data_IF_050819803917
#
_entry.id   IF_050819803917
#
_cell.length_a   1.000
_cell.length_b   1.000
_cell.length_c   1.000
_cell.angle_alpha   90.00
_cell.angle_beta   90.00
_cell.angle_gamma   90.00
#
_symmetry.space_group_name_H-M   'P 1'
#
loop_
_entity.id
_entity.type
_entity.pdbx_description
1 polymer ?
#
# COMPACT_ATOMS: atom_id res chain seq x y z
N UNK A 1 -14.28 -11.16 19.24
CA UNK A 1 -13.26 -9.60 18.90
C UNK A 1 -13.75 -9.10 17.51
N UNK A 2 -14.18 -7.81 18.04
CA UNK A 2 -14.27 -7.03 16.86
C UNK A 2 -12.71 -6.77 16.37
N UNK A 3 -12.39 -6.94 15.08
CA UNK A 3 -11.17 -6.71 14.55
C UNK A 3 -11.19 -5.65 14.30
N UNK A 4 -9.85 -4.87 14.43
CA UNK A 4 -9.38 -3.24 14.44
C UNK A 4 -9.75 -2.79 13.05
N UNK A 5 -9.69 -4.08 12.04
CA UNK A 5 -10.62 -3.61 10.78
C UNK A 5 -11.88 -3.49 10.10
N UNK A 6 -12.35 -3.86 11.72
CA UNK A 6 -13.65 -3.23 11.13
C UNK A 6 -14.45 -2.18 11.24
N UNK A 7 -13.66 -1.37 11.99
CA UNK A 7 -13.71 0.28 12.36
C UNK A 7 -13.07 1.15 11.42
N UNK A 8 -12.37 1.08 10.63
CA UNK A 8 -11.43 1.96 9.52
C UNK A 8 -12.15 2.00 8.24
N UNK A 9 -12.86 3.55 8.52
CA UNK A 9 -13.40 3.46 7.34
C UNK A 9 -13.07 3.50 5.94
N UNK A 10 -13.45 3.22 4.94
CA UNK A 10 -13.40 2.61 4.06
C UNK A 10 -12.59 1.43 3.71
N UNK A 11 -12.18 0.81 4.96
CA UNK A 11 -11.70 -0.40 4.88
C UNK A 11 -12.33 -1.47 4.69
N UNK A 12 -12.30 -2.16 3.56
CA UNK A 12 -13.29 -2.98 3.08
C UNK A 12 -12.90 -4.20 2.39
N UNK A 13 -11.87 -5.09 2.78
CA UNK A 13 -11.09 -5.99 2.31
C UNK A 13 -11.65 -7.42 2.84
N UNK A 14 -12.24 -8.30 1.91
CA UNK A 14 -12.68 -9.30 1.88
C UNK A 14 -14.65 -9.01 2.88
N UNK A 15 -15.03 -7.60 1.54
CA UNK A 15 -16.41 -7.93 1.46
C UNK A 15 -16.12 -8.34 0.29
N UNK A 16 -18.14 -8.55 0.25
CA UNK A 16 -18.76 -8.73 -1.09
C UNK A 16 -19.12 -8.10 -2.25
N UNK A 17 -18.73 -6.35 -1.47
CA UNK A 17 -18.72 -5.16 -2.25
C UNK A 17 -17.01 -5.04 -3.50
N UNK A 18 -16.12 -5.84 -3.48
CA UNK A 18 -14.57 -5.71 -3.59
C UNK A 18 -15.11 -6.73 -5.01
N UNK A 19 -14.81 -6.30 -6.32
CA UNK A 19 -14.56 -6.88 -7.25
C UNK A 19 -13.52 -8.33 -7.18
N UNK A 20 -13.94 -8.94 -8.22
CA UNK A 20 -12.57 -10.44 -8.42
C UNK A 20 -11.49 -9.67 -9.21
N UNK A 21 -10.66 -9.61 -8.69
CA UNK A 21 -9.66 -8.96 -9.64
C UNK A 21 -9.04 -10.42 -10.39
N UNK A 22 -8.98 -9.65 -11.64
CA UNK A 22 -8.31 -10.04 -13.07
C UNK A 22 -7.55 -10.64 -12.85
N UNK A 23 -6.33 -10.59 -12.47
CA UNK A 23 -5.45 -11.48 -11.82
C UNK A 23 -5.48 -12.71 -11.08
N UNK A 24 -5.18 -13.74 -11.83
CA UNK A 24 -5.33 -15.13 -11.38
C UNK A 24 -4.18 -15.48 -10.20
N UNK A 25 -4.39 -16.33 -9.26
CA UNK A 25 -3.10 -17.21 -8.38
C UNK A 25 -2.31 -17.60 -9.21
N UNK A 26 -2.20 -18.21 -10.38
CA UNK A 26 -1.07 -18.68 -11.06
C UNK A 26 -0.26 -17.84 -11.70
N UNK A 27 -0.93 -16.64 -12.24
CA UNK A 27 -0.29 -14.88 -12.54
C UNK A 27 0.95 -14.35 -11.51
N UNK A 28 -0.01 -14.55 -10.06
CA UNK A 28 0.55 -14.35 -9.01
C UNK A 28 1.73 -14.73 -8.13
N UNK A 29 1.73 -16.16 -8.86
CA UNK A 29 3.08 -17.02 -8.60
C UNK A 29 3.84 -17.07 -9.24
N UNK A 30 3.28 -16.51 -10.41
CA UNK A 30 4.53 -16.14 -11.78
C UNK A 30 5.49 -14.91 -10.81
N UNK A 31 4.49 -14.15 -10.71
CA UNK A 31 4.95 -12.46 -10.30
C UNK A 31 5.89 -12.92 -9.24
N UNK A 32 5.80 -13.82 -8.15
CA UNK A 32 6.50 -14.18 -7.00
C UNK A 32 7.68 -14.44 -7.19
N UNK A 33 7.64 -15.63 -8.26
CA UNK A 33 8.96 -16.19 -8.93
C UNK A 33 9.95 -15.12 -9.56
N UNK A 34 9.24 -14.36 -10.22
CA UNK A 34 9.77 -12.87 -10.82
C UNK A 34 10.25 -11.90 -9.63
N UNK A 35 9.78 -11.59 -8.92
CA UNK A 35 10.40 -11.00 -8.05
C UNK A 35 11.59 -11.90 -6.54
N UNK A 36 11.71 -13.27 -7.22
CA UNK A 36 12.40 -13.76 -6.02
C UNK A 36 11.68 -13.80 -4.48
N UNK A 37 10.54 -13.72 -4.26
CA UNK A 37 9.26 -13.61 -3.11
C UNK A 37 8.80 -15.30 -2.69
N UNK A 38 9.91 -15.27 -1.66
CA UNK A 38 9.63 -17.14 -1.74
C UNK A 38 8.92 -17.25 0.02
N UNK A 39 8.36 -18.47 0.40
CA UNK A 39 8.49 -19.04 1.80
C UNK A 39 8.99 -18.22 2.96
N UNK A 40 10.02 -17.94 2.62
CA UNK A 40 11.50 -17.26 3.45
C UNK A 40 10.78 -15.66 3.92
N UNK A 41 10.37 -15.04 2.51
CA UNK A 41 9.91 -13.95 2.53
C UNK A 41 8.80 -14.08 3.37
N UNK A 42 7.70 -14.54 3.45
CA UNK A 42 6.90 -14.56 4.26
C UNK A 42 7.06 -14.62 5.11
N UNK A 43 8.08 -15.34 5.97
CA UNK A 43 8.12 -15.67 7.53
C UNK A 43 8.89 -14.10 7.36
N UNK A 44 9.46 -13.63 7.31
CA UNK A 44 10.19 -12.23 7.62
C UNK A 44 9.29 -11.36 7.58
N UNK A 45 8.37 -11.20 6.64
CA UNK A 45 7.16 -10.23 6.81
C UNK A 45 6.62 -10.54 8.05
N UNK A 46 5.97 -11.74 8.49
CA UNK A 46 4.92 -11.64 9.96
C UNK A 46 6.25 -11.24 10.88
N UNK A 47 8.00 -11.31 11.11
CA UNK A 47 8.46 -11.03 11.85
C UNK A 47 8.98 -9.52 12.08
N UNK A 48 8.19 -8.86 10.77
CA UNK A 48 8.86 -7.53 10.31
C UNK A 48 7.05 -6.92 10.51
N UNK A 49 6.21 -7.48 10.66
CA UNK A 49 4.70 -7.22 11.00
C UNK A 49 4.85 -6.92 12.51
N UNK A 50 5.18 -8.15 13.09
CA UNK A 50 5.41 -8.11 14.88
C UNK A 50 6.43 -6.77 15.32
N UNK A 51 7.62 -6.17 14.47
CA UNK A 51 8.33 -5.34 15.05
C UNK A 51 7.46 -3.91 14.43
N UNK A 52 6.77 -4.02 13.53
CA UNK A 52 5.70 -2.72 12.94
C UNK A 52 4.97 -2.67 13.48
N UNK A 53 4.15 -2.81 13.84
CA UNK A 53 2.18 -3.00 14.43
C UNK A 53 1.91 -2.22 15.30
N UNK A 54 3.11 -1.66 16.17
CA UNK A 54 3.19 -0.39 17.36
C UNK A 54 3.21 0.63 16.68
N UNK A 55 4.21 1.09 15.90
CA UNK A 55 4.70 1.87 15.11
C UNK A 55 4.04 2.53 14.09
N UNK A 56 3.27 1.68 13.43
CA UNK A 56 2.20 1.91 12.07
C UNK A 56 2.14 3.62 11.94
N UNK A 57 1.17 3.97 13.26
CA UNK A 57 1.38 5.42 13.13
C UNK A 57 2.34 6.69 12.69
N UNK A 58 3.34 6.26 13.51
CA UNK A 58 4.68 7.04 13.02
C UNK A 58 5.02 6.84 12.07
N UNK A 59 4.96 5.64 11.35
CA UNK A 59 5.14 5.06 10.14
C UNK A 59 5.05 5.99 8.88
N UNK A 60 3.35 6.35 9.20
CA UNK A 60 2.43 6.95 8.49
C UNK A 60 2.48 8.42 8.32
N UNK A 61 2.53 8.66 9.79
CA UNK A 61 2.81 10.61 9.62
C UNK A 61 4.40 10.71 9.19
N UNK A 62 5.35 10.16 9.07
CA UNK A 62 6.76 10.27 8.96
C UNK A 62 6.56 9.90 7.47
N UNK A 63 5.98 9.22 6.67
CA UNK A 63 5.66 9.41 5.01
C UNK A 63 4.81 10.36 4.89
N UNK A 64 3.59 10.78 5.40
CA UNK A 64 2.85 11.64 5.00
C UNK A 64 3.03 12.82 5.21
N UNK A 65 3.96 13.84 6.32
CA UNK A 65 3.72 14.81 7.33
C UNK A 65 5.25 14.99 6.58
N UNK A 66 6.37 14.39 6.75
CA UNK A 66 7.70 14.51 6.77
C UNK A 66 8.15 14.33 5.32
N UNK A 67 7.56 13.39 4.93
CA UNK A 67 8.65 13.38 3.18
C UNK A 67 7.10 14.14 2.46
N UNK A 68 6.08 13.52 1.92
CA UNK A 68 4.36 13.63 0.95
C UNK A 68 4.15 15.27 1.05
N UNK A 69 4.15 15.42 1.92
CA UNK A 69 3.73 16.81 2.12
C UNK A 69 4.90 17.87 1.70
N UNK A 70 5.97 17.57 1.51
CA UNK A 70 7.19 18.28 1.11
C UNK A 70 7.57 18.03 -0.49
N UNK A 71 6.82 17.26 -0.70
CA UNK A 71 6.98 17.15 -2.48
C UNK A 71 6.03 17.60 -3.21
N UNK A 72 5.98 18.54 -4.17
CA UNK A 72 4.80 19.47 -4.75
C UNK A 72 3.86 18.21 -5.24
N UNK A 73 4.57 17.52 -6.10
CA UNK A 73 3.93 16.77 -7.10
C UNK A 73 3.61 15.74 -6.89
N UNK A 74 3.69 15.24 -5.14
CA UNK A 74 3.08 13.95 -4.52
C UNK A 74 2.27 14.66 -3.16
N UNK A 75 1.84 15.89 -2.88
CA UNK A 75 1.75 16.79 -2.05
C UNK A 75 -0.27 16.96 -2.22
N UNK A 76 -0.40 17.48 -3.54
CA UNK A 76 -1.34 17.73 -4.42
C UNK A 76 -2.16 16.93 -4.68
N UNK A 77 -2.05 15.86 -4.30
CA UNK A 77 -2.94 14.63 -4.64
C UNK A 77 -3.58 14.07 -2.79
N UNK A 78 -3.22 15.05 -2.25
CA UNK A 78 -4.08 15.07 -0.54
C UNK A 78 -4.72 16.79 -0.08
N UNK A 79 -4.47 17.65 -1.28
CA UNK A 79 -5.42 18.71 -1.13
C UNK A 79 -6.52 18.95 -1.85
N UNK A 80 -7.45 20.00 -1.81
CA UNK A 80 -8.43 20.65 -2.60
C UNK A 80 -7.55 20.73 -3.95
N UNK A 81 -8.64 20.79 -5.21
CA UNK A 81 -8.48 21.27 -6.18
C UNK A 81 -7.72 23.06 -6.07
N UNK A 82 -8.15 24.03 -5.38
CA UNK A 82 -7.67 25.24 -4.57
C UNK A 82 -6.38 24.93 -3.21
N UNK A 83 -5.74 23.71 -3.26
CA UNK A 83 -4.32 23.27 -2.89
C UNK A 83 -4.64 23.79 -0.93
N UNK A 84 -5.92 23.77 -0.57
CA UNK A 84 -6.00 23.89 0.30
C UNK A 84 -6.14 22.19 1.11
N UNK A 85 -5.94 22.30 2.88
CA UNK A 85 -5.88 20.59 3.39
C UNK A 85 -7.04 20.08 3.73
N UNK A 86 -7.42 18.76 3.27
CA UNK A 86 -8.04 17.89 3.93
C UNK A 86 -7.83 17.09 4.77
N UNK A 87 -8.18 17.33 6.27
CA UNK A 87 -7.65 16.74 7.43
C UNK A 87 -8.61 15.87 7.49
N UNK A 88 -9.95 15.49 6.98
CA UNK A 88 -10.49 14.23 7.15
C UNK A 88 -10.52 13.23 6.41
N UNK A 89 -10.02 13.78 5.03
CA UNK A 89 -9.78 12.70 4.26
C UNK A 89 -7.93 11.84 4.88
N UNK A 90 -7.41 12.85 5.34
CA UNK A 90 -6.03 12.74 5.62
C UNK A 90 -6.49 11.60 6.86
N UNK A 91 -6.60 12.15 7.94
CA UNK A 91 -7.19 11.21 8.79
C UNK A 91 -7.91 9.86 8.69
N UNK A 92 -8.71 9.41 7.64
CA UNK A 92 -9.28 8.31 7.24
C UNK A 92 -7.97 7.35 6.40
N UNK A 93 -7.73 8.39 5.37
CA UNK A 93 -6.78 8.01 4.44
C UNK A 93 -5.51 7.15 5.21
N UNK A 94 -4.83 7.78 6.23
CA UNK A 94 -4.10 7.10 7.32
C UNK A 94 -4.30 5.89 8.17
N UNK A 95 -5.59 5.64 8.06
CA UNK A 95 -6.02 4.66 9.32
C UNK A 95 -5.43 3.85 8.00
N UNK A 96 -6.12 3.52 7.06
CA UNK A 96 -6.43 2.24 5.87
C UNK A 96 -4.87 2.30 5.46
N UNK A 97 -4.16 3.50 5.28
CA UNK A 97 -2.59 3.57 5.53
C UNK A 97 -1.33 2.43 6.29
N UNK A 98 -1.70 2.42 7.24
CA UNK A 98 -1.63 2.04 8.91
C UNK A 98 -2.06 0.52 8.40
N UNK A 99 -3.45 -0.15 7.92
CA UNK A 99 -3.56 -1.25 7.97
C UNK A 99 -3.12 -1.99 6.71
N UNK A 100 -2.72 -1.01 5.69
CA UNK A 100 -1.58 -1.86 4.75
C UNK A 100 -0.54 -2.10 4.80
N UNK A 101 0.06 -1.57 5.68
CA UNK A 101 1.21 -1.89 6.84
C UNK A 101 1.25 -3.40 7.19
N UNK A 102 0.14 -3.68 7.98
CA UNK A 102 0.20 -5.07 8.71
C UNK A 102 -1.02 -5.78 7.67
N UNK A 103 -1.25 -5.44 6.76
CA UNK A 103 -1.90 -6.79 5.76
C UNK A 103 -0.49 -6.70 4.82
N UNK A 104 0.08 -6.02 4.64
CA UNK A 104 1.32 -6.36 3.84
C UNK A 104 2.29 -7.26 4.77
N UNK A 105 2.35 -7.76 6.01
CA UNK A 105 3.12 -8.35 6.72
C UNK A 105 2.43 -9.86 7.02
N UNK A 106 1.11 -9.85 7.62
CA UNK A 106 0.39 -10.92 7.96
C UNK A 106 -0.94 -11.50 6.98
N UNK A 107 -1.33 -11.08 6.22
CA UNK A 107 -1.90 -11.47 5.16
C UNK A 107 -1.55 -12.72 3.84
N UNK A 108 -2.31 -13.76 3.61
CA UNK A 108 -2.16 -14.59 2.50
C UNK A 108 -2.26 -13.80 1.63
N UNK A 109 -1.67 -14.08 0.52
CA UNK A 109 -1.31 -13.38 -0.57
C UNK A 109 -2.49 -14.54 -1.83
N UNK A 110 -3.11 -14.67 -1.22
CA UNK A 110 -4.91 -15.34 -1.56
C UNK A 110 -5.53 -14.11 -2.99
N UNK A 111 -6.74 -14.74 -2.76
CA UNK A 111 -7.49 -14.71 -4.17
C UNK A 111 -8.07 -12.80 -3.78
N UNK A 112 -8.71 -13.24 -2.32
CA UNK A 112 -8.50 -11.75 -1.35
C UNK A 112 -7.84 -10.91 -1.12
N UNK A 113 -6.52 -11.19 -1.13
CA UNK A 113 -5.36 -10.51 -0.76
C UNK A 113 -5.54 -9.60 -2.49
N UNK A 114 -5.32 -10.28 -3.45
CA UNK A 114 -5.44 -10.14 -4.56
C UNK A 114 -6.53 -8.77 -4.82
N UNK A 115 -8.06 -9.66 -5.13
CA UNK A 115 -9.09 -8.64 -4.89
C UNK A 115 -8.73 -6.84 -4.55
N UNK A 116 -8.14 -7.13 -3.05
CA UNK A 116 -7.77 -5.57 -2.84
C UNK A 116 -6.95 -4.77 -2.90
N UNK A 117 -5.83 -5.50 -4.04
CA UNK A 117 -4.51 -5.04 -4.74
C UNK A 117 -5.19 -4.25 -5.26
N UNK A 118 -6.23 -4.75 -6.17
CA UNK A 118 -7.01 -4.56 -7.87
C UNK A 118 -7.81 -2.87 -6.91
N UNK A 119 -8.55 -3.38 -5.51
CA UNK A 119 -8.94 -2.19 -5.19
C UNK A 119 -7.92 -0.62 -4.85
N UNK A 120 -6.96 -1.62 -3.70
CA UNK A 120 -5.77 -0.24 -3.90
C UNK A 120 -5.80 0.29 -5.44
N UNK A 121 -5.42 -0.69 -6.16
CA UNK A 121 -5.13 0.45 -7.82
C UNK A 121 -5.83 1.06 -7.94
N UNK A 122 -7.01 0.95 -7.86
CA UNK A 122 -8.53 1.31 -8.57
C UNK A 122 -8.54 3.22 -8.03
N UNK A 123 -8.35 3.01 -6.54
CA UNK A 123 -8.47 4.02 -5.48
C UNK A 123 -7.25 5.25 -6.03
N UNK A 124 -6.28 4.84 -6.87
CA UNK A 124 -4.82 5.61 -6.88
C UNK A 124 -5.27 6.43 -8.69
N UNK A 125 -7.11 6.07 -9.35
CA UNK A 125 -6.61 6.18 -10.61
C UNK A 125 -8.35 6.85 -10.77
N UNK A 126 -8.54 7.19 -12.08
CA UNK A 126 -9.79 8.40 -12.15
C UNK A 126 -11.00 7.21 -12.04
N UNK A 127 -10.51 5.91 -11.85
CA UNK A 127 -12.14 5.08 -11.20
C UNK A 127 -12.75 5.36 -10.01
N UNK A 128 -12.11 5.53 -9.36
CA UNK A 128 -12.09 5.51 -7.74
C UNK A 128 -11.71 6.72 -6.61
N UNK A 129 -10.52 7.19 -7.26
CA UNK A 129 -10.14 7.97 -6.63
C UNK A 129 -11.05 9.09 -5.66
N UNK A 130 -10.99 9.60 -5.00
CA UNK A 130 -12.13 10.31 -3.73
C UNK A 130 -13.18 9.83 -3.64
N UNK A 131 -14.03 8.94 -4.61
CA UNK A 131 -14.97 7.94 -3.86
C UNK A 131 -14.77 7.74 -2.53
N UNK A 132 -14.31 6.78 -2.06
CA UNK A 132 -14.34 6.20 -1.08
C UNK A 132 -14.48 7.16 0.64
N UNK A 133 -13.99 8.57 0.43
CA UNK A 133 -14.21 9.42 1.07
C UNK A 133 -14.90 10.52 0.94
N UNK A 134 -15.39 10.71 -0.31
CA UNK A 134 -16.37 11.66 -0.29
C UNK A 134 -15.49 13.34 -1.24
N UNK A 135 -14.49 13.31 -0.95
CA UNK A 135 -13.44 14.42 -1.38
C UNK A 135 -13.50 15.16 -3.00
N UNK A 136 -13.24 16.17 -2.95
CA UNK A 136 -12.56 16.85 -4.57
C UNK A 136 -10.89 17.31 -3.98
N UNK A 137 -10.38 16.43 -5.02
CA UNK A 137 -8.63 16.56 -5.22
C UNK A 137 -8.88 16.25 -6.43
N UNK A 138 -7.28 16.31 -6.80
CA UNK A 138 -6.96 15.71 -8.35
C UNK A 138 -7.15 14.98 -8.67
N UNK A 139 -8.39 14.40 -10.11
CA UNK A 139 -8.58 13.00 -10.15
C UNK A 139 -8.18 11.98 -10.44
N UNK A 140 -6.82 11.50 -10.07
CA UNK A 140 -5.44 10.26 -10.11
C UNK A 140 -4.03 10.81 -9.71
N UNK A 141 -3.70 9.96 -9.21
CA UNK A 141 -2.04 9.76 -8.84
C UNK A 141 -1.29 9.12 -10.06
N UNK A 142 -0.59 9.80 -10.83
CA UNK A 142 0.15 9.12 -11.96
C UNK A 142 0.93 8.15 -11.64
N UNK A 143 1.20 7.35 -12.32
CA UNK A 143 1.57 5.94 -11.96
C UNK A 143 3.05 6.00 -11.80
N UNK A 144 3.86 6.85 -12.63
CA UNK A 144 5.23 7.36 -12.69
C UNK A 144 5.33 7.89 -11.03
N UNK A 145 4.54 8.76 -10.28
CA UNK A 145 4.56 9.13 -9.07
C UNK A 145 4.72 8.06 -8.18
N UNK A 146 3.90 7.21 -8.35
CA UNK A 146 3.51 5.68 -7.33
C UNK A 146 5.13 5.04 -7.41
N UNK A 147 5.65 4.07 -8.90
CA UNK A 147 6.76 3.96 -8.85
C UNK A 147 8.02 4.84 -8.25
N UNK A 148 8.08 5.70 -8.46
CA UNK A 148 9.65 6.33 -8.06
C UNK A 148 8.84 7.20 -6.35
N UNK A 149 8.25 6.73 -5.81
CA UNK A 149 8.02 6.54 -4.54
C UNK A 149 8.28 5.27 -4.12
N UNK A 150 8.37 4.10 -4.36
CA UNK A 150 9.10 2.53 -4.32
C UNK A 150 10.19 2.94 -3.33
N UNK A 151 10.86 3.58 -3.93
CA UNK A 151 12.28 2.97 -2.97
C UNK A 151 12.60 4.28 -1.52
N UNK A 152 11.39 5.62 -1.61
CA UNK A 152 11.51 5.93 -0.25
C UNK A 152 10.78 4.99 0.42
N UNK A 153 9.44 4.46 0.18
CA UNK A 153 9.00 3.86 1.20
C UNK A 153 9.81 2.53 1.87
N UNK A 154 10.48 1.82 1.08
CA UNK A 154 11.56 0.53 1.33
C UNK A 154 12.58 1.05 2.14
N UNK A 155 13.64 2.28 1.69
CA UNK A 155 14.61 2.59 2.75
C UNK A 155 13.82 3.22 4.09
N UNK A 156 12.76 4.23 4.13
CA UNK A 156 12.10 4.84 5.14
C UNK A 156 11.71 4.05 6.23
N UNK A 157 11.80 2.50 5.68
CA UNK A 157 11.09 1.34 6.66
C UNK A 157 11.64 0.75 8.02
N UNK A 158 13.53 1.01 6.70
CA UNK A 158 14.52 0.18 7.79
C UNK A 158 14.72 0.86 9.74
N UNK A 159 14.61 1.68 9.41
CA UNK A 159 14.91 2.28 10.82
C UNK A 159 13.42 1.99 11.88
N UNK A 160 12.82 1.80 11.85
CA UNK A 160 11.48 0.96 12.31
C UNK A 160 11.45 -0.96 12.49
N UNK A 161 12.46 -1.33 11.41
CA UNK A 161 12.70 -2.59 11.39
C UNK A 161 13.77 -3.27 12.83
N UNK A 162 14.78 -1.64 12.94
CA UNK A 162 15.93 -1.92 13.48
C UNK A 162 15.11 -1.63 15.27
N UNK A 163 14.23 -1.06 15.59
CA UNK A 163 13.97 -0.88 16.88
C UNK A 163 13.68 -1.53 17.76
N UNK A 164 13.31 -2.86 17.21
CA UNK A 164 13.08 -4.30 18.54
C UNK A 164 14.42 -4.45 18.51
N UNK A 165 15.67 -4.69 18.21
CA UNK A 165 16.62 -4.88 19.01
C UNK A 165 17.16 -6.30 18.15
N UNK A 166 16.82 -6.34 17.51
CA UNK A 166 16.92 -7.63 16.15
C UNK A 166 18.20 -7.67 15.32
N UNK A 167 19.13 -9.01 15.36
CA UNK A 167 20.27 -8.84 14.92
C UNK A 167 20.59 -8.65 13.27
N UNK A 168 21.51 -7.48 12.74
CA UNK A 168 21.09 -6.85 11.59
C UNK A 168 21.20 -8.28 10.11
N UNK A 169 21.71 -9.01 10.22
CA UNK A 169 20.46 -10.09 9.42
C UNK A 169 19.47 -10.33 9.67
N UNK A 170 18.86 -10.79 10.31
CA UNK A 170 17.47 -10.28 10.25
C UNK A 170 16.63 -9.67 9.87
N UNK A 171 17.59 -7.86 10.28
CA UNK A 171 17.20 -6.68 10.02
C UNK A 171 16.89 -6.71 8.75
N UNK A 172 17.85 -7.42 8.16
CA UNK A 172 18.53 -7.17 6.35
C UNK A 172 17.24 -8.33 5.99
N UNK A 173 16.96 -9.52 6.65
CA UNK A 173 15.70 -10.39 5.92
C UNK A 173 14.23 -9.46 5.68
N UNK A 174 13.99 -9.14 6.91
CA UNK A 174 12.62 -8.08 6.91
C UNK A 174 12.42 -7.35 5.93
N UNK A 175 13.32 -6.48 5.63
CA UNK A 175 13.42 -5.18 4.67
C UNK A 175 13.50 -5.96 3.57
N UNK A 176 14.34 -6.73 2.91
CA UNK A 176 14.61 -7.21 1.65
C UNK A 176 12.91 -8.31 1.51
N UNK A 177 12.36 -8.68 2.59
CA UNK A 177 10.94 -9.38 2.32
C UNK A 177 10.21 -7.99 2.34
N UNK A 178 9.84 -7.32 2.79
CA UNK A 178 9.43 -5.89 2.98
C UNK A 178 9.29 -5.65 1.57
N UNK A 179 10.34 -4.95 0.88
CA UNK A 179 10.82 -4.42 -0.50
C UNK A 179 10.39 -5.19 -1.81
N UNK A 180 10.75 -6.80 -1.59
CA UNK A 180 9.95 -7.57 -2.43
C UNK A 180 8.41 -7.86 -2.78
N UNK A 181 7.95 -7.64 -1.21
CA UNK A 181 6.52 -7.51 -1.09
C UNK A 181 5.43 -6.02 -1.64
N UNK A 182 6.62 -5.02 -1.33
CA UNK A 182 6.32 -3.28 -2.27
C UNK A 182 6.53 -3.48 -3.88
N UNK A 183 7.68 -4.54 -4.42
CA UNK A 183 7.63 -4.40 -5.62
C UNK A 183 6.44 -5.16 -6.49
N UNK A 184 6.26 -6.83 -5.50
CA UNK A 184 5.09 -7.27 -6.10
C UNK A 184 3.79 -6.85 -6.36
N UNK A 185 3.28 -5.89 -5.21
CA UNK A 185 1.99 -4.84 -5.06
C UNK A 185 1.84 -3.55 -6.26
N UNK A 186 3.13 -3.29 -6.75
CA UNK A 186 2.97 -2.21 -7.60
C UNK A 186 3.08 -2.81 -8.99
N UNK A 187 4.07 -4.02 -8.82
CA UNK A 187 3.53 -4.85 -10.09
C UNK A 187 2.34 -5.11 -10.68
N UNK A 188 1.14 -5.23 -9.73
CA UNK A 188 0.26 -5.82 -9.49
C UNK A 188 -0.90 -4.79 -10.11
N UNK A 189 -0.14 -3.66 -9.43
CA UNK A 189 -1.37 -2.25 -9.65
C UNK A 189 -0.99 -2.06 -11.63
N UNK A 190 0.19 -2.20 -12.02
CA UNK A 190 0.79 -1.84 -13.16
C UNK A 190 -0.87 -2.36 -14.20
N UNK A 191 -0.92 -3.52 -13.85
CA UNK A 191 -2.58 -4.36 -15.08
C UNK A 191 -3.77 -2.33 -14.84
N UNK A 192 -3.86 -2.41 -14.11
CA UNK A 192 -4.68 -1.54 -13.99
C UNK A 192 -4.76 0.17 -14.73
N UNK A 193 -3.42 0.59 -14.51
CA UNK A 193 -3.09 1.86 -15.11
C UNK A 193 -3.03 2.11 -16.61
N UNK A 194 -2.27 0.87 -16.70
CA UNK A 194 -2.14 0.16 -18.29
C UNK A 194 -3.59 0.17 -19.31
N UNK A 195 -4.31 -0.92 -18.45
CA UNK A 195 -5.63 -0.62 -19.44
C UNK A 195 -6.77 0.13 -18.96
N UNK A 196 -6.19 1.03 -18.64
CA UNK A 196 -6.76 2.55 -18.76
C UNK A 196 -6.11 3.14 -19.39
N UNK A 197 -5.55 3.19 -20.30
CA UNK A 197 -4.32 3.41 -21.70
C UNK A 197 -5.24 2.75 -22.18
N UNK A 198 -5.61 1.65 -22.52
CA UNK A 198 -5.87 0.98 -23.99
C UNK A 198 -7.25 1.00 -23.63
N UNK A 199 -8.38 1.59 -23.07
CA UNK A 199 -9.97 2.00 -23.11
C UNK A 199 -9.87 3.30 -24.57
N UNK A 200 -8.64 3.91 -25.06
CA UNK A 200 -9.14 5.00 -25.68
C UNK A 200 -8.62 4.60 -27.20
N UNK A 201 -9.23 3.28 -27.50
CA UNK A 201 -8.61 2.89 -28.95
C UNK A 201 -9.74 2.31 -29.91
#
# INVERSE_FOLDING_TARGET
MQKIADSIPGYDYDTRSIPKSSVTLQELEALKVTAGFTDEDVHFLRMAGDVLQDQTEAIVLHWRSGIIAGIPNLARHSRSLDNEPLPDYLAKSNLRFRQWILDTCFREYDQEWLNYQEEIAVRHTSLKKNAVDGVESTPFVPYRDIVAFVPVLNETIRPYLIAKGHPDDIVTRMHLAWQRSLQLQIALWSKIYMGLQTSEW
#
